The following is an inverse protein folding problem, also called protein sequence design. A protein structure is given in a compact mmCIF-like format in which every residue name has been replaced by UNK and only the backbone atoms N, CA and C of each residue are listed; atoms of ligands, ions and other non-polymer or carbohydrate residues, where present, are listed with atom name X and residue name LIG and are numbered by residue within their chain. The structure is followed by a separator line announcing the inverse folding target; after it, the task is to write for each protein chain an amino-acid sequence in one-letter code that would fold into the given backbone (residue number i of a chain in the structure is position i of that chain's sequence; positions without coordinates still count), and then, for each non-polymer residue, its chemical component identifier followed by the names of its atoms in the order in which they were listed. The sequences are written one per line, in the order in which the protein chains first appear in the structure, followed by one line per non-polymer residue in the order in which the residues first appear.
data_IF_074473905931
#
_entry.id   IF_074473905931
#
_cell.length_a   1.000
_cell.length_b   1.000
_cell.length_c   1.000
_cell.angle_alpha   90.00
_cell.angle_beta   90.00
_cell.angle_gamma   90.00
#
_symmetry.space_group_name_H-M   'P 1'
#
loop_
_entity.id
_entity.type
_entity.pdbx_description
1 polymer ?
#
# COMPACT_ATOMS: atom_id res chain seq x y z
N UNK A 1 31.62 12.27 -1.19
CA UNK A 1 30.73 12.41 0.24
C UNK A 1 28.76 11.62 -0.23
N UNK A 2 29.28 10.42 0.58
CA UNK A 2 27.81 9.66 0.51
C UNK A 2 26.89 10.48 1.08
N UNK A 3 25.80 11.08 0.05
CA UNK A 3 25.02 11.59 0.46
C UNK A 3 24.01 10.24 1.47
N UNK A 4 24.12 10.92 2.88
CA UNK A 4 23.16 9.99 3.44
C UNK A 4 21.54 9.61 3.16
N UNK A 5 21.53 8.22 3.24
CA UNK A 5 19.91 8.01 2.66
C UNK A 5 18.94 8.48 4.12
N UNK A 6 17.84 9.26 3.02
CA UNK A 6 16.87 10.06 3.97
C UNK A 6 16.23 8.77 5.09
N UNK A 7 16.18 7.86 4.17
CA UNK A 7 15.29 6.71 5.34
C UNK A 7 15.80 5.52 5.85
N UNK A 8 17.17 6.05 5.95
CA UNK A 8 18.03 4.91 6.37
C UNK A 8 17.54 4.16 7.81
N UNK A 9 17.47 2.77 8.05
CA UNK A 9 16.87 1.91 9.15
C UNK A 9 15.43 2.11 9.09
N UNK A 10 14.43 2.86 8.46
CA UNK A 10 13.43 2.83 8.43
C UNK A 10 12.40 1.79 7.70
N UNK A 11 11.45 1.18 8.17
CA UNK A 11 10.56 0.03 7.35
C UNK A 11 9.13 0.97 7.06
N UNK A 12 9.07 0.64 5.72
CA UNK A 12 8.27 0.98 4.92
C UNK A 12 7.15 0.17 4.22
N UNK A 13 5.87 0.14 4.38
CA UNK A 13 4.59 -0.81 3.96
C UNK A 13 4.35 0.23 2.85
N UNK A 14 4.03 -0.48 1.56
CA UNK A 14 3.37 -0.13 0.15
C UNK A 14 2.17 -1.35 -0.45
N UNK A 15 1.19 -0.54 -0.07
CA UNK A 15 -0.09 -1.77 -0.63
C UNK A 15 -0.28 -1.79 -1.97
N UNK A 16 -0.28 -2.43 -2.71
CA UNK A 16 -1.00 -3.03 -4.09
C UNK A 16 0.76 -2.83 -4.76
N UNK A 17 1.44 -2.86 -4.13
CA UNK A 17 3.24 -2.43 -4.67
C UNK A 17 3.64 -3.78 -5.70
N UNK A 18 2.98 -4.22 -6.40
CA UNK A 18 3.70 -5.73 -7.03
C UNK A 18 3.46 -5.04 -8.64
N UNK A 19 3.28 -4.25 -8.85
CA UNK A 19 3.38 -3.24 -10.41
C UNK A 19 3.25 -1.19 -10.03
N UNK A 20 2.73 -0.99 -11.33
CA UNK A 20 2.59 0.61 -11.34
C UNK A 20 3.26 1.50 -10.43
N UNK A 21 2.29 2.26 -10.19
CA UNK A 21 2.58 3.42 -9.12
C UNK A 21 3.55 2.91 -7.64
N UNK A 22 2.59 1.76 -7.07
CA UNK A 22 3.18 1.29 -6.04
C UNK A 22 4.38 0.50 -5.91
N UNK A 23 4.72 -0.05 -7.41
CA UNK A 23 5.80 -0.42 -7.65
C UNK A 23 7.50 0.62 -7.19
N UNK A 24 6.58 1.86 -8.41
CA UNK A 24 7.60 2.83 -8.57
C UNK A 24 8.18 3.46 -7.26
N UNK A 25 6.75 3.54 -6.38
CA UNK A 25 7.29 4.43 -4.69
C UNK A 25 7.93 3.48 -4.33
N UNK A 26 7.96 2.03 -4.24
CA UNK A 26 8.30 1.40 -2.84
C UNK A 26 9.90 0.90 -3.75
N UNK A 27 10.46 1.05 -4.93
CA UNK A 27 11.62 1.26 -5.62
C UNK A 27 12.13 2.67 -4.94
N UNK A 28 11.64 3.70 -5.18
CA UNK A 28 12.19 4.84 -4.68
C UNK A 28 12.40 4.96 -2.97
N UNK A 29 11.63 4.75 -2.24
CA UNK A 29 11.69 4.24 -0.60
C UNK A 29 12.57 3.35 -0.52
N UNK A 30 13.16 2.08 -1.14
CA UNK A 30 14.55 1.77 -0.96
C UNK A 30 15.50 2.02 -0.87
N UNK A 31 15.38 3.17 -2.21
CA UNK A 31 16.84 3.78 -2.85
C UNK A 31 17.30 4.71 -1.55
N UNK A 32 16.29 5.06 -1.36
CA UNK A 32 16.67 6.28 0.02
C UNK A 32 16.81 5.40 1.55
N UNK A 33 16.85 4.20 1.25
CA UNK A 33 17.68 3.51 2.51
C UNK A 33 16.35 2.65 3.10
N UNK A 34 14.99 2.74 3.31
CA UNK A 34 14.45 2.08 4.02
C UNK A 34 14.16 0.47 3.25
N UNK A 35 13.91 -0.54 4.44
CA UNK A 35 13.20 -2.01 4.29
C UNK A 35 11.64 -1.60 3.78
N UNK A 36 11.72 -2.28 2.99
CA UNK A 36 9.91 -2.09 1.92
C UNK A 36 9.45 -3.50 1.95
N UNK A 37 8.30 -3.43 2.77
CA UNK A 37 7.40 -4.48 2.11
C UNK A 37 6.47 -4.41 0.99
N UNK A 38 6.36 -5.29 0.28
CA UNK A 38 5.82 -5.27 -1.06
C UNK A 38 4.55 -6.16 -0.91
N UNK A 39 3.29 -5.24 -0.12
CA UNK A 39 2.35 -6.10 -0.08
C UNK A 39 1.54 -6.07 -1.39
N UNK A 40 0.94 -7.11 -1.66
CA UNK A 40 0.55 -8.00 -2.84
C UNK A 40 -0.76 -8.72 -2.24
N UNK A 41 -2.07 -8.98 -3.58
CA UNK A 41 -3.14 -9.70 -3.09
C UNK A 41 -3.14 -11.18 -3.84
N UNK A 42 -2.61 -11.41 -5.22
CA UNK A 42 -2.44 -12.19 -5.64
C UNK A 42 -1.01 -13.11 -6.71
N UNK A 43 -0.45 -11.71 -6.78
CA UNK A 43 0.31 -11.72 -7.82
C UNK A 43 1.55 -12.24 -7.42
N UNK A 44 2.23 -13.26 -6.91
CA UNK A 44 3.35 -13.82 -5.70
C UNK A 44 4.63 -13.02 -6.78
N UNK A 45 4.46 -13.37 -7.96
CA UNK A 45 5.71 -13.57 -9.13
C UNK A 45 6.18 -12.33 -9.30
N UNK A 46 5.40 -11.09 -9.41
CA UNK A 46 5.43 -9.71 -9.65
C UNK A 46 5.73 -9.36 -8.13
N UNK A 47 5.41 -9.36 -7.08
CA UNK A 47 6.26 -8.72 -5.94
C UNK A 47 7.65 -9.40 -6.04
N UNK A 48 8.01 -10.32 -6.38
CA UNK A 48 9.07 -11.29 -5.91
C UNK A 48 10.05 -10.37 -7.44
N UNK A 49 9.68 -10.23 -8.46
CA UNK A 49 10.26 -9.14 -9.73
C UNK A 49 10.50 -7.86 -8.44
N UNK A 50 9.97 -7.42 -8.27
CA UNK A 50 9.81 -5.93 -7.55
C UNK A 50 11.20 -6.01 -6.37
N UNK A 51 10.79 -7.20 -5.63
CA UNK A 51 12.00 -7.55 -4.28
C UNK A 51 13.22 -7.87 -4.71
N UNK A 52 13.29 -8.46 -6.53
CA UNK A 52 14.32 -8.69 -7.25
C UNK A 52 15.31 -7.41 -7.41
N UNK A 53 14.63 -6.47 -8.00
CA UNK A 53 15.24 -5.09 -9.05
C UNK A 53 15.47 -4.45 -7.19
N UNK A 54 15.06 -4.27 -6.52
CA UNK A 54 15.63 -3.80 -5.04
C UNK A 54 16.67 -4.19 -4.35
N UNK A 55 16.54 -5.97 -4.41
CA UNK A 55 17.59 -6.15 -3.99
C UNK A 55 18.97 -6.02 -4.97
N UNK A 56 18.87 -5.58 -6.49
CA UNK A 56 19.81 -5.52 -7.28
C UNK A 56 20.83 -4.33 -7.31
N UNK A 57 20.02 -3.63 -6.87
CA UNK A 57 21.06 -2.21 -6.18
C UNK A 57 21.43 -1.93 -5.03
N UNK A 58 20.85 -3.24 -4.01
CA UNK A 58 21.49 -3.14 -2.47
C UNK A 58 20.47 -2.60 -2.03
N UNK A 59 19.17 -2.44 -1.89
CA UNK A 59 18.05 -2.16 -1.52
C UNK A 59 17.68 -3.12 -0.51
N UNK A 60 16.62 -3.55 0.85
CA UNK A 60 15.90 -4.14 1.13
C UNK A 60 14.77 -4.25 1.05
N UNK A 61 13.96 -5.33 0.59
CA UNK A 61 12.47 -5.31 0.28
C UNK A 61 12.04 -6.98 0.68
N UNK A 62 10.80 -7.37 0.96
CA UNK A 62 10.53 -8.46 0.85
C UNK A 62 8.33 -8.87 0.73
N UNK A 63 8.27 -9.97 -0.32
CA UNK A 63 6.78 -9.75 -0.29
C UNK A 63 5.73 -10.37 1.02
N UNK A 64 4.82 -9.75 0.78
CA UNK A 64 4.14 -10.10 2.05
C UNK A 64 2.45 -9.85 1.08
N UNK A 65 2.28 -11.17 1.14
CA UNK A 65 0.47 -11.52 0.93
C UNK A 65 -0.37 -11.08 1.69
N UNK A 66 -1.43 -10.08 1.77
CA UNK A 66 -2.58 -9.82 1.91
C UNK A 66 -3.24 -9.29 1.35
N UNK A 67 -5.09 -9.33 1.22
CA UNK A 67 -6.17 -8.69 1.01
C UNK A 67 -6.23 -7.83 1.81
N UNK A 68 -5.80 -6.20 0.99
CA UNK A 68 -6.60 -5.60 1.58
C UNK A 68 -8.63 -4.96 2.26
N UNK A 69 -9.13 -5.26 0.97
CA UNK A 69 -10.54 -5.12 1.71
C UNK A 69 -10.73 -6.39 2.76
N UNK A 70 -9.84 -7.19 3.45
CA UNK A 70 -9.88 -7.74 4.62
C UNK A 70 -9.29 -7.45 5.59
N UNK A 71 -10.23 -7.11 6.91
CA UNK A 71 -9.36 -6.22 7.66
C UNK A 71 -8.81 -7.30 8.82
N UNK A 72 -8.69 -8.66 8.27
CA UNK A 72 -8.41 -9.58 9.41
C UNK A 72 -6.96 -9.77 8.77
N UNK A 73 -6.62 -10.16 7.02
CA UNK A 73 -5.95 -9.90 6.58
C UNK A 73 -4.70 -9.10 6.75
N UNK A 74 -5.23 -7.38 6.79
CA UNK A 74 -4.72 -6.58 7.30
C UNK A 74 -3.98 -6.57 8.64
N UNK A 75 -4.48 -6.94 9.24
CA UNK A 75 -3.91 -7.23 10.78
C UNK A 75 -2.99 -7.96 10.76
N UNK A 76 -2.72 -9.44 10.33
CA UNK A 76 -2.12 -10.62 10.10
C UNK A 76 -0.75 -10.13 9.26
N UNK A 77 -1.11 -8.87 8.31
CA UNK A 77 0.39 -8.19 7.89
C UNK A 77 0.80 -7.21 8.48
N UNK A 78 0.39 -6.40 9.50
CA UNK A 78 0.85 -5.59 10.40
C UNK A 78 1.86 -6.42 11.28
N UNK A 79 0.93 -7.19 11.76
CA UNK A 79 1.62 -8.20 12.92
C UNK A 79 2.96 -8.88 12.41
N UNK A 80 2.68 -9.40 11.24
CA UNK A 80 3.94 -9.58 10.46
C UNK A 80 5.07 -9.34 10.34
N UNK A 81 4.72 -7.83 10.04
CA UNK A 81 5.85 -6.68 9.70
C UNK A 81 6.49 -6.14 11.18
N UNK A 82 5.63 -6.02 12.10
CA UNK A 82 6.07 -6.11 13.50
C UNK A 82 6.81 -6.81 14.22
N UNK A 83 6.36 -8.11 14.34
CA UNK A 83 7.55 -9.11 15.03
C UNK A 83 8.64 -9.57 13.83
N UNK A 84 8.96 -8.86 12.86
CA UNK A 84 10.12 -8.93 12.01
C UNK A 84 10.81 -7.74 11.84
N UNK A 85 10.23 -6.50 11.74
CA UNK A 85 10.56 -5.25 12.18
C UNK A 85 10.83 -4.53 13.09
N UNK A 86 9.95 -4.83 14.52
CA UNK A 86 9.54 -4.02 15.37
C UNK A 86 9.10 -2.21 15.17
N UNK A 87 9.47 -1.92 14.06
CA UNK A 87 8.41 -0.78 13.59
C UNK A 87 8.08 -0.48 12.22
N UNK A 88 7.30 0.22 12.20
CA UNK A 88 6.49 0.77 11.07
C UNK A 88 6.89 2.35 10.44
N UNK A 89 7.40 2.82 9.72
CA UNK A 89 8.06 4.16 9.43
C UNK A 89 6.97 5.22 8.77
N UNK A 90 6.59 4.24 7.81
CA UNK A 90 5.97 4.51 6.18
C UNK A 90 5.01 3.66 6.11
N UNK A 91 3.48 4.08 5.76
CA UNK A 91 2.67 3.60 5.43
C UNK A 91 2.30 4.47 3.96
N UNK A 92 2.33 3.29 2.77
CA UNK A 92 1.83 4.14 1.61
C UNK A 92 0.59 3.23 1.37
N UNK A 93 -0.82 3.89 1.29
CA UNK A 93 -2.06 2.98 0.98
C UNK A 93 -2.05 3.56 -0.43
N UNK A 94 -1.68 2.48 -1.24
CA UNK A 94 -1.68 2.70 -2.74
C UNK A 94 -2.60 1.53 -3.38
N UNK A 95 -3.01 0.66 -2.99
CA UNK A 95 -3.73 -0.60 -3.25
C UNK A 95 -5.26 -0.10 -3.70
N UNK A 96 -5.26 -0.09 -4.81
CA UNK A 96 -7.25 0.29 -5.61
C UNK A 96 -7.39 -0.19 -6.98
N UNK A 97 -8.68 -0.27 -6.63
CA UNK A 97 -8.91 -0.89 -8.05
C UNK A 97 -10.19 0.26 -8.74
N UNK A 98 -10.34 0.38 -10.11
CA UNK A 98 -11.83 0.60 -10.68
C UNK A 98 -12.38 -0.66 -10.97
N UNK A 99 -13.91 -0.05 -11.17
CA UNK A 99 -15.43 -0.87 -11.91
C UNK A 99 -15.60 0.09 -12.21
N UNK A 100 -15.53 0.57 -13.58
CA UNK A 100 -16.30 1.21 -14.63
C UNK A 100 -17.52 0.81 -14.95
N UNK A 101 -18.68 1.71 -15.39
CA UNK A 101 -19.79 1.16 -15.96
C UNK A 101 -20.99 2.90 -15.17
N UNK A 102 -21.68 2.49 -16.42
CA UNK A 102 -23.11 3.87 -15.99
C UNK A 102 -23.77 3.50 -14.87
N UNK A 103 -24.06 4.63 -13.80
CA UNK A 103 -24.53 4.10 -12.64
C UNK A 103 -25.91 3.62 -12.34
N UNK A 104 -27.07 4.02 -13.93
CA UNK A 104 -27.70 2.83 -13.80
C UNK A 104 -27.71 1.67 -13.86
N UNK A 105 -26.59 1.09 -14.58
CA UNK A 105 -25.86 -0.15 -14.56
C UNK A 105 -25.46 -0.44 -14.06
N UNK A 106 -24.76 0.29 -13.19
CA UNK A 106 -23.32 -0.09 -11.96
C UNK A 106 -24.37 -1.57 -11.11
N UNK A 107 -23.38 -2.71 -10.73
CA UNK A 107 -24.24 -3.72 -9.80
C UNK A 107 -23.57 -3.68 -8.72
N UNK A 108 -23.95 -3.83 -7.37
CA UNK A 108 -24.11 -3.45 -6.15
C UNK A 108 -22.68 -3.71 -6.12
N UNK A 109 -22.58 -5.35 -6.35
CA UNK A 109 -21.21 -5.79 -6.07
C UNK A 109 -19.80 -5.12 -6.54
N UNK A 110 -20.17 -4.45 -7.90
CA UNK A 110 -18.50 -3.75 -8.32
C UNK A 110 -18.47 -2.68 -7.60
N UNK A 111 -19.50 -1.56 -7.06
CA UNK A 111 -19.69 -0.34 -5.93
C UNK A 111 -19.11 -0.78 -4.92
N UNK A 112 -19.28 -1.87 -4.34
CA UNK A 112 -18.99 -2.66 -2.97
C UNK A 112 -17.65 -2.82 -2.90
N UNK A 113 -16.99 -3.62 -4.07
CA UNK A 113 -16.08 -4.32 -4.21
C UNK A 113 -15.21 -2.68 -4.45
N UNK A 114 -15.34 -1.67 -5.09
CA UNK A 114 -14.18 -0.52 -5.01
C UNK A 114 -14.37 0.14 -3.73
N UNK A 115 -15.52 0.51 -3.28
CA UNK A 115 -15.36 1.13 -1.61
C UNK A 115 -14.65 -0.12 -0.51
N UNK A 116 -14.55 -1.31 -1.02
CA UNK A 116 -13.72 -2.37 0.55
C UNK A 116 -12.71 -2.14 0.10
N UNK A 117 -11.71 -2.27 -1.01
CA UNK A 117 -10.92 -2.06 -1.45
C UNK A 117 -10.12 -0.62 -1.10
N UNK A 118 -10.57 0.50 -1.96
CA UNK A 118 -10.09 1.87 -2.00
C UNK A 118 -10.47 2.57 -0.69
N UNK A 119 -11.11 2.16 0.31
CA UNK A 119 -11.55 3.26 1.57
C UNK A 119 -11.98 2.40 2.19
N UNK A 120 -12.41 1.32 2.42
CA UNK A 120 -12.79 0.51 4.23
C UNK A 120 -10.99 0.28 3.85
N UNK A 121 -10.48 -0.65 3.23
CA UNK A 121 -8.77 -1.27 3.08
C UNK A 121 -8.28 0.04 3.89
N UNK A 122 -8.00 1.28 3.18
CA UNK A 122 -7.33 2.27 3.59
C UNK A 122 -7.44 2.14 4.87
N UNK A 123 -8.97 2.43 5.26
CA UNK A 123 -9.44 2.38 7.05
C UNK A 123 -8.32 1.41 7.94
N UNK A 124 -8.93 0.31 7.66
CA UNK A 124 -7.96 -1.08 7.83
C UNK A 124 -6.53 -0.72 8.13
N UNK A 125 -5.79 -0.30 7.37
CA UNK A 125 -3.81 -0.01 7.28
C UNK A 125 -3.80 0.99 7.89
N UNK A 126 -4.72 2.04 7.83
CA UNK A 126 -4.29 3.34 8.45
C UNK A 126 -4.46 2.92 10.36
N UNK A 127 -5.51 2.35 10.72
CA UNK A 127 -6.25 1.97 11.96
C UNK A 127 -4.84 0.72 12.73
N UNK A 128 -4.96 0.11 11.65
CA UNK A 128 -3.70 -1.21 12.21
C UNK A 128 -2.36 -0.71 12.55
N UNK A 129 -1.73 0.40 11.97
CA UNK A 129 -0.62 0.89 12.25
C UNK A 129 -0.77 1.76 13.12
N UNK A 130 -1.79 2.67 13.80
CA UNK A 130 -1.62 4.07 13.98
C UNK A 130 -1.30 3.59 15.73
N UNK A 131 -1.73 2.87 16.43
CA UNK A 131 -1.40 2.19 17.42
C UNK A 131 0.00 1.92 17.59
N UNK A 132 0.74 1.73 17.00
CA UNK A 132 2.71 1.51 16.79
C UNK A 132 3.12 2.93 16.71
N UNK A 133 2.56 3.59 15.49
CA UNK A 133 2.81 4.97 15.12
C UNK A 133 2.78 5.77 16.54
N UNK A 134 2.15 5.87 17.19
CA UNK A 134 1.66 6.36 18.30
C UNK A 134 2.74 6.31 19.54
N UNK A 135 2.70 4.69 19.93
CA UNK A 135 3.62 4.29 20.24
C UNK A 135 5.41 4.55 20.10
N UNK A 136 5.51 4.74 19.28
CA UNK A 136 6.50 5.03 18.51
C UNK A 136 6.95 6.36 18.28
N UNK A 137 6.16 7.42 19.04
CA UNK A 137 5.81 8.82 18.75
C UNK A 137 6.40 9.26 17.24
N UNK A 138 6.60 8.74 15.85
CA UNK A 138 6.71 8.58 14.95
C UNK A 138 6.03 8.05 13.76
N UNK A 139 5.85 8.06 12.74
CA UNK A 139 4.96 7.89 11.42
C UNK A 139 4.83 8.59 10.37
N UNK A 140 4.61 7.73 9.54
CA UNK A 140 3.74 8.97 8.37
C UNK A 140 2.84 7.86 7.57
N UNK A 141 1.72 8.69 7.32
CA UNK A 141 0.85 7.64 6.62
C UNK A 141 0.37 8.82 4.85
N UNK A 142 0.69 8.30 3.60
CA UNK A 142 0.28 8.55 2.48
C UNK A 142 -0.46 7.91 1.74
N UNK A 143 -1.90 8.86 1.43
CA UNK A 143 -2.66 8.24 0.88
C UNK A 143 -2.60 8.79 -0.63
N UNK A 144 -2.46 7.26 -1.58
CA UNK A 144 -2.35 7.42 -3.44
C UNK A 144 -4.01 7.60 -3.65
N UNK A 145 -4.31 8.82 -4.17
CA UNK A 145 -5.61 9.28 -4.53
C UNK A 145 -5.86 9.41 -5.98
N UNK A 146 -7.22 9.86 -6.62
CA UNK A 146 -6.83 10.34 -7.84
C UNK A 146 -8.07 11.60 -7.53
N UNK A 147 -7.59 12.14 -8.83
CA UNK A 147 -7.98 13.67 -9.36
C UNK A 147 -9.68 13.17 -9.46
N UNK A 148 -10.61 12.14 -9.90
CA UNK A 148 -11.31 11.80 -9.78
C UNK A 148 -11.99 11.94 -8.66
N UNK A 149 -11.66 11.67 -7.82
CA UNK A 149 -12.46 11.86 -6.53
C UNK A 149 -12.68 13.29 -6.43
N UNK A 150 -12.12 14.60 -6.56
CA UNK A 150 -12.39 15.86 -6.73
C UNK A 150 -13.28 16.22 -7.58
N UNK A 151 -13.32 15.29 -8.61
CA UNK A 151 -13.76 16.14 -9.82
C UNK A 151 -14.63 15.56 -10.67
N UNK A 152 -15.12 13.89 -9.87
CA UNK A 152 -15.47 13.32 -10.71
C UNK A 152 -15.44 12.89 -12.05
N UNK A 153 -16.14 11.43 -12.84
CA UNK A 153 -15.92 10.94 -14.24
C UNK A 153 -17.09 10.00 -14.43
N UNK A 154 -17.63 10.40 -15.91
CA UNK A 154 -18.86 9.79 -15.92
C UNK A 154 -18.18 8.08 -15.79
N UNK A 155 -19.09 7.13 -15.64
CA UNK A 155 -18.79 5.92 -15.41
C UNK A 155 -18.32 5.31 -14.08
N UNK A 156 -17.42 5.87 -13.26
CA UNK A 156 -17.01 6.31 -11.95
C UNK A 156 -17.49 6.64 -11.03
N UNK A 157 -18.49 6.35 -10.98
CA UNK A 157 -19.30 6.75 -9.52
C UNK A 157 -19.04 6.19 -7.92
N UNK A 158 -18.76 4.89 -8.18
CA UNK A 158 -17.99 4.20 -7.12
C UNK A 158 -16.73 4.72 -6.81
N UNK A 159 -15.76 4.94 -8.06
CA UNK A 159 -14.37 5.21 -7.70
C UNK A 159 -14.41 6.80 -7.12
N UNK A 160 -15.17 7.66 -7.48
CA UNK A 160 -15.29 9.06 -6.84
C UNK A 160 -15.76 9.17 -6.03
N UNK A 161 -16.42 7.81 -5.16
CA UNK A 161 -16.43 7.98 -3.91
C UNK A 161 -15.87 7.95 -2.77
#
# INVERSE_FOLDING_TARGET
MTSSKLLQGQTAIVTGASRGIGKAIAIFLAKEGAEVIINYSSSFENANKVVSEINSFGGKAYPLQADISDENSVNELIKTVLDKNNQIDVLVNNAGITKDGLLMRMKTNDWQKVLDLNLSGVFYCTRAVSRQMLKQKKGRIINITSVVGLMGNPGQANYSA
#
